data_IF_175649625190
#
_entry.id   IF_175649625190
#
_cell.length_a   1.000
_cell.length_b   1.000
_cell.length_c   1.000
_cell.angle_alpha   90.00
_cell.angle_beta   90.00
_cell.angle_gamma   90.00
#
_symmetry.space_group_name_H-M   'P 1'
#
loop_
_entity.id
_entity.type
_entity.pdbx_description
1 polymer ?
#
# COMPACT_ATOMS: atom_id res chain seq x y z
N UNK A 1 6.12 11.39 13.47
CA UNK A 1 5.43 10.90 12.26
C UNK A 1 5.87 9.31 11.64
N UNK A 2 5.04 8.88 10.66
CA UNK A 2 5.69 7.51 10.07
C UNK A 2 4.99 7.41 8.75
N UNK A 3 6.20 7.48 8.02
CA UNK A 3 5.96 7.09 6.06
C UNK A 3 5.18 5.65 6.46
N UNK A 4 3.81 5.55 5.64
CA UNK A 4 2.71 4.64 5.89
C UNK A 4 3.67 3.54 5.02
N UNK A 5 4.48 3.62 3.75
CA UNK A 5 5.22 2.65 3.01
C UNK A 5 6.44 2.12 3.75
N UNK A 6 7.19 3.00 4.01
CA UNK A 6 8.55 2.55 4.47
C UNK A 6 8.20 2.15 6.00
N UNK A 7 7.74 3.07 6.59
CA UNK A 7 7.37 2.24 8.33
C UNK A 7 6.63 1.58 8.83
N UNK A 8 5.42 1.44 8.01
CA UNK A 8 4.73 0.74 8.60
C UNK A 8 4.46 -0.72 7.74
N UNK A 9 5.35 -1.14 6.75
CA UNK A 9 5.78 -2.41 6.16
C UNK A 9 6.51 -3.27 6.89
N UNK A 10 7.29 -2.73 7.65
CA UNK A 10 8.38 -3.52 9.06
C UNK A 10 7.89 -3.78 10.33
N UNK A 11 7.29 -2.82 10.76
CA UNK A 11 6.37 -2.93 11.66
C UNK A 11 5.29 -3.81 11.77
N UNK A 12 4.54 -3.87 10.69
CA UNK A 12 3.43 -5.02 10.41
C UNK A 12 4.08 -5.96 10.04
N UNK A 13 5.44 -6.62 9.39
CA UNK A 13 6.07 -7.84 9.36
C UNK A 13 6.51 -8.42 10.61
N UNK A 14 6.81 -7.60 11.67
CA UNK A 14 7.56 -7.31 13.28
C UNK A 14 6.10 -8.57 13.84
N UNK A 15 4.89 -7.32 13.80
CA UNK A 15 3.86 -8.20 14.35
C UNK A 15 2.73 -8.95 14.47
N UNK A 16 3.39 -9.24 12.69
CA UNK A 16 2.74 -10.72 12.02
C UNK A 16 2.86 -11.75 12.35
N UNK A 17 4.62 -11.69 12.70
CA UNK A 17 5.36 -12.83 12.73
C UNK A 17 5.54 -13.32 14.18
N UNK A 18 5.52 -12.19 15.41
CA UNK A 18 4.61 -12.54 16.63
C UNK A 18 3.17 -13.42 16.87
N UNK A 19 2.45 -12.47 15.91
CA UNK A 19 0.65 -12.99 15.62
C UNK A 19 1.10 -14.59 15.63
N UNK A 20 1.64 -14.87 14.64
CA UNK A 20 1.72 -15.97 13.59
C UNK A 20 2.28 -17.00 14.62
N UNK A 21 3.36 -16.88 15.34
CA UNK A 21 4.33 -17.66 16.01
C UNK A 21 3.83 -17.49 17.94
N UNK A 22 2.62 -16.76 17.63
CA UNK A 22 2.22 -16.92 19.37
C UNK A 22 3.26 -16.59 20.30
N UNK A 23 4.17 -15.73 20.24
CA UNK A 23 5.19 -15.62 21.06
C UNK A 23 4.52 -14.31 22.69
N UNK A 24 5.06 -14.52 23.63
CA UNK A 24 4.66 -13.53 24.43
C UNK A 24 4.46 -12.09 23.93
N UNK A 25 3.41 -11.71 24.40
CA UNK A 25 2.64 -10.17 23.60
C UNK A 25 1.88 -10.02 22.41
N UNK A 26 2.00 -11.41 22.05
CA UNK A 26 1.26 -11.94 20.25
C UNK A 26 -0.88 -11.24 20.43
N UNK A 27 -1.09 -11.27 21.54
CA UNK A 27 -2.20 -10.51 21.08
C UNK A 27 -1.98 -9.56 20.91
N UNK A 28 -1.10 -8.69 21.73
CA UNK A 28 -1.19 -7.05 21.93
C UNK A 28 -1.16 -6.74 20.48
N UNK A 29 0.28 -7.59 19.83
CA UNK A 29 0.69 -7.40 18.41
C UNK A 29 -0.29 -7.39 16.97
N UNK A 30 -1.33 -8.96 17.24
CA UNK A 30 -2.41 -8.56 16.48
C UNK A 30 -3.39 -7.22 16.70
N UNK A 31 -3.68 -6.76 17.67
CA UNK A 31 -4.45 -5.60 17.78
C UNK A 31 -3.77 -4.57 17.18
N UNK A 32 -2.35 -4.50 17.47
CA UNK A 32 -1.69 -3.15 16.89
C UNK A 32 -1.92 -2.92 15.02
N UNK A 33 -1.33 -4.57 14.94
CA UNK A 33 -2.05 -4.94 13.25
C UNK A 33 -3.37 -4.49 13.18
N UNK A 34 -4.46 -4.77 13.70
CA UNK A 34 -5.82 -4.26 13.07
C UNK A 34 -5.81 -2.65 13.14
N UNK A 35 -5.49 -2.26 14.42
CA UNK A 35 -5.71 -0.77 13.98
C UNK A 35 -4.74 -0.20 13.66
N UNK A 36 -4.20 -0.76 12.61
CA UNK A 36 -2.66 -0.32 11.68
C UNK A 36 -3.80 0.09 10.31
N UNK A 37 -4.52 -1.02 9.79
CA UNK A 37 -5.20 -1.43 8.88
C UNK A 37 -6.57 -0.37 9.36
N UNK A 38 -7.44 -0.39 10.19
CA UNK A 38 -8.43 0.71 10.54
C UNK A 38 -7.80 2.14 10.23
N UNK A 39 -6.43 2.18 11.18
CA UNK A 39 -6.19 3.73 10.77
C UNK A 39 -5.90 3.92 9.74
N UNK A 40 -4.88 3.22 9.10
CA UNK A 40 -4.91 3.68 7.34
C UNK A 40 -6.09 4.00 6.48
N UNK A 41 -7.29 3.05 6.90
CA UNK A 41 -8.16 3.23 6.01
C UNK A 41 -9.25 3.93 6.30
N UNK A 42 -8.87 4.98 7.45
CA UNK A 42 -9.42 6.11 8.25
C UNK A 42 -8.80 7.37 7.54
N UNK A 43 -7.79 7.30 7.43
CA UNK A 43 -7.10 8.26 6.54
C UNK A 43 -7.79 8.70 5.08
N UNK A 44 -7.70 10.14 4.58
CA UNK A 44 -8.51 10.78 3.70
C UNK A 44 -8.17 10.18 2.25
N UNK A 45 -6.66 9.97 1.63
CA UNK A 45 -6.08 9.15 0.77
C UNK A 45 -5.91 8.04 1.15
N UNK A 46 -6.12 7.24 2.00
CA UNK A 46 -5.21 6.17 2.65
C UNK A 46 -4.05 5.85 2.78
N UNK A 47 -3.32 5.25 2.03
CA UNK A 47 -1.93 4.99 1.68
C UNK A 47 -1.31 6.34 0.98
N UNK A 48 -2.14 6.86 0.08
CA UNK A 48 -1.42 7.91 -1.00
C UNK A 48 -1.35 9.46 -0.01
N UNK A 49 -1.85 9.27 1.69
CA UNK A 49 -1.37 10.34 2.44
C UNK A 49 -0.07 10.51 2.84
N UNK A 50 0.43 9.40 2.32
CA UNK A 50 2.13 9.32 3.03
C UNK A 50 2.55 9.24 4.10
N UNK A 51 2.38 10.31 4.50
CA UNK A 51 2.70 10.31 6.31
C UNK A 51 1.57 10.42 6.94
N UNK A 52 1.79 9.96 7.96
CA UNK A 52 0.37 10.03 9.84
C UNK A 52 1.47 9.98 10.78
N UNK A 53 0.76 10.50 11.40
CA UNK A 53 1.18 10.69 13.14
C UNK A 53 0.32 9.19 13.58
N UNK A 54 1.31 8.08 14.18
CA UNK A 54 1.60 7.09 14.56
C UNK A 54 1.44 6.61 15.96
N UNK A 55 1.08 6.18 16.87
CA UNK A 55 1.38 5.89 18.20
C UNK A 55 1.75 4.28 17.96
N UNK A 56 2.72 3.82 18.11
CA UNK A 56 2.82 2.50 18.07
C UNK A 56 2.48 1.64 19.30
N UNK A 57 2.62 2.41 20.48
CA UNK A 57 1.76 1.92 21.66
C UNK A 57 0.32 1.52 21.79
N UNK A 58 -0.70 2.20 20.81
CA UNK A 58 -2.00 2.15 20.27
C UNK A 58 -2.09 1.57 19.62
N UNK A 59 -1.75 2.00 18.21
CA UNK A 59 -2.04 1.89 17.18
C UNK A 59 -2.67 2.75 16.56
N UNK A 60 -2.97 4.08 17.56
CA UNK A 60 -3.49 5.43 16.98
C UNK A 60 -2.97 5.82 15.74
N UNK A 61 -3.30 6.09 14.74
CA UNK A 61 -2.77 6.70 13.32
C UNK A 61 -4.12 8.36 13.17
N UNK A 62 -3.55 9.22 12.37
CA UNK A 62 -4.13 10.55 12.57
C UNK A 62 -3.51 10.81 11.40
N UNK A 63 -4.12 12.42 10.88
CA UNK A 63 -3.12 12.78 9.99
C UNK A 63 -2.55 13.69 10.30
N UNK A 64 -1.95 14.55 9.48
CA UNK A 64 -0.81 15.15 9.99
C UNK A 64 -0.97 16.60 9.58
N UNK A 65 -0.49 17.39 10.95
CA UNK A 65 -0.98 18.97 10.62
C UNK A 65 -0.13 19.67 9.24
N UNK A 66 -0.39 20.71 8.92
CA UNK A 66 0.64 21.87 8.38
C UNK A 66 1.54 21.76 9.22
N UNK A 67 2.78 22.19 8.28
CA UNK A 67 3.06 22.10 6.38
C UNK A 67 2.99 20.79 5.97
N UNK A 68 2.65 19.87 6.43
CA UNK A 68 2.59 18.29 5.75
C UNK A 68 1.61 18.29 4.90
N UNK A 69 1.94 18.01 3.46
CA UNK A 69 1.22 17.82 2.67
C UNK A 69 0.17 16.50 2.84
N UNK A 70 -1.63 17.09 2.59
CA UNK A 70 -2.37 16.14 2.47
C UNK A 70 -2.17 14.51 2.44
N UNK A 71 -1.49 14.66 0.65
CA UNK A 71 -1.12 13.29 -0.04
C UNK A 71 0.53 13.51 -0.48
N UNK A 72 1.17 12.31 -0.45
CA UNK A 72 2.29 12.63 -1.10
C UNK A 72 2.83 11.27 -2.16
N UNK A 73 2.83 11.21 -3.11
CA UNK A 73 3.42 9.58 -3.86
C UNK A 73 4.74 9.46 -3.88
N UNK A 74 5.15 8.44 -3.04
CA UNK A 74 6.51 8.42 -3.07
C UNK A 74 6.69 6.59 -3.91
N UNK A 75 7.66 6.52 -4.92
CA UNK A 75 8.34 5.65 -5.62
C UNK A 75 8.30 4.67 -4.36
N UNK A 76 9.19 5.24 -3.42
CA UNK A 76 9.91 4.05 -1.90
C UNK A 76 8.64 3.40 -1.35
N UNK A 77 7.37 4.12 -1.39
CA UNK A 77 6.81 3.65 -0.32
C UNK A 77 5.90 2.07 -0.82
N UNK A 78 6.15 1.36 -1.76
CA UNK A 78 5.81 0.32 -2.02
C UNK A 78 6.52 -0.97 -2.33
N UNK A 79 7.96 -0.71 -2.15
CA UNK A 79 9.18 -1.28 -2.49
C UNK A 79 10.07 -2.24 -1.17
N UNK A 80 9.80 -1.79 -0.15
CA UNK A 80 10.30 -2.26 1.13
C UNK A 80 9.19 -3.12 2.03
N UNK A 81 8.84 -4.29 1.59
CA UNK A 81 7.89 -5.63 1.81
C UNK A 81 6.41 -5.15 2.33
N UNK A 82 6.13 -3.80 1.89
CA UNK A 82 4.45 -3.59 2.25
C UNK A 82 3.57 -4.27 0.98
N UNK A 83 3.55 -4.39 0.06
CA UNK A 83 2.56 -5.08 -0.43
C UNK A 83 2.73 -6.77 -0.39
N UNK A 84 4.11 -7.33 0.14
CA UNK A 84 4.14 -8.59 0.70
C UNK A 84 3.42 -8.93 1.90
N UNK A 85 4.07 -8.43 2.86
CA UNK A 85 3.74 -8.62 4.21
C UNK A 85 1.96 -8.15 4.48
N UNK A 86 1.60 -6.98 3.77
CA UNK A 86 -0.15 -6.68 3.90
C UNK A 86 -0.82 -7.77 3.22
N UNK A 87 -0.36 -8.15 1.72
CA UNK A 87 -1.35 -9.48 1.63
C UNK A 87 -0.83 -10.46 2.29
N UNK A 88 0.19 -10.89 3.03
CA UNK A 88 0.11 -12.06 4.06
C UNK A 88 -0.86 -11.88 5.16
N UNK A 89 -1.15 -10.55 5.37
CA UNK A 89 -1.60 -9.96 6.67
C UNK A 89 -3.08 -9.96 6.54
N UNK A 90 -3.67 -9.62 5.17
CA UNK A 90 -5.25 -9.53 4.81
C UNK A 90 -5.82 -10.74 4.77
N UNK A 91 -4.77 -11.97 4.01
CA UNK A 91 -5.50 -13.57 4.02
C UNK A 91 -5.38 -13.83 5.58
N UNK A 92 -4.15 -13.60 5.95
CA UNK A 92 -4.27 -14.32 7.50
C UNK A 92 -5.31 -13.68 8.78
N UNK A 93 -5.74 -12.67 8.45
CA UNK A 93 -6.89 -12.06 8.93
C UNK A 93 -7.98 -11.87 8.57
N UNK A 94 -8.21 -12.52 7.30
CA UNK A 94 -10.00 -12.79 6.47
C UNK A 94 -10.97 -12.83 7.04
N UNK A 95 -10.70 -13.33 8.16
CA UNK A 95 -11.79 -14.88 8.51
C UNK A 95 -12.26 -14.00 10.30
N UNK A 96 -11.10 -13.62 10.98
CA UNK A 96 -11.21 -13.33 12.00
C UNK A 96 -11.07 -11.64 12.16
N UNK A 97 -11.17 -10.80 11.20
CA UNK A 97 -11.06 -9.30 11.14
C UNK A 97 -11.95 -9.03 9.77
N UNK A 98 -12.54 -9.39 9.46
CA UNK A 98 -12.92 -9.41 7.62
C UNK A 98 -13.49 -7.75 7.57
N UNK A 99 -14.16 -7.47 8.55
CA UNK A 99 -14.38 -6.18 8.22
C UNK A 99 -13.61 -5.13 8.10
N UNK A 100 -12.66 -5.14 9.01
CA UNK A 100 -11.30 -4.18 9.25
C UNK A 100 -10.31 -4.19 7.80
N UNK A 101 -10.32 -6.10 7.61
CA UNK A 101 -9.77 -6.00 6.25
C UNK A 101 -10.11 -5.64 4.89
N UNK A 102 -11.71 -6.18 4.92
CA UNK A 102 -12.44 -5.05 3.69
C UNK A 102 -12.45 -3.57 3.83
N UNK A 103 -12.63 -3.12 4.71
CA UNK A 103 -12.34 -1.48 4.97
C UNK A 103 -11.14 -1.28 4.51
N UNK A 104 -10.07 -1.90 5.03
CA UNK A 104 -8.98 -1.22 4.35
C UNK A 104 -8.38 -1.61 2.70
N UNK A 105 -8.89 -3.03 2.12
CA UNK A 105 -8.92 -3.28 1.19
C UNK A 105 -9.40 -2.24 0.10
N UNK A 106 -10.71 -1.85 0.52
CA UNK A 106 -11.87 -0.74 -0.42
C UNK A 106 -10.93 0.72 -0.09
N UNK A 107 -10.81 0.85 1.03
CA UNK A 107 -10.74 2.07 1.01
C UNK A 107 -8.96 2.65 0.92
N UNK A 108 -7.82 2.23 1.05
CA UNK A 108 -6.47 2.09 0.79
C UNK A 108 -5.65 0.78 -0.04
N UNK A 109 -5.80 0.23 0.14
CA UNK A 109 -5.18 -0.93 -0.65
C UNK A 109 -5.04 -1.11 -2.14
N UNK A 110 -6.90 -1.65 -2.59
CA UNK A 110 -6.69 -1.23 -4.21
C UNK A 110 -7.09 -0.25 -4.93
N UNK A 111 -7.32 0.93 -3.98
CA UNK A 111 -7.54 2.28 -4.78
C UNK A 111 -5.99 2.67 -5.42
N UNK A 112 -4.90 2.40 -4.23
CA UNK A 112 -3.85 3.04 -4.22
C UNK A 112 -3.30 1.89 -5.58
N UNK A 113 -3.35 0.56 -5.73
CA UNK A 113 -2.45 0.08 -6.98
C UNK A 113 -3.19 -0.10 -7.98
N UNK A 114 -4.27 0.54 -8.27
CA UNK A 114 -4.97 1.02 -9.77
C UNK A 114 -4.64 2.08 -9.86
N UNK A 115 -4.44 2.71 -8.98
CA UNK A 115 -3.67 4.63 -9.43
C UNK A 115 -2.34 4.52 -10.02
N UNK A 116 -1.58 3.66 -9.22
CA UNK A 116 -0.28 3.86 -8.94
C UNK A 116 0.23 3.71 -10.50
N UNK A 117 -0.26 2.66 -11.56
CA UNK A 117 0.70 2.35 -12.67
C UNK A 117 -0.46 2.69 -13.91
N UNK A 118 -2.02 2.98 -13.13
CA UNK A 118 -2.99 3.46 -14.12
C UNK A 118 -2.82 4.97 -14.93
N UNK A 119 -4.04 4.98 -15.52
CA UNK A 119 -4.02 6.40 -16.15
C UNK A 119 -4.19 7.03 -15.89
N UNK A 120 -4.09 8.69 -15.63
CA UNK A 120 -4.94 9.89 -15.33
C UNK A 120 -6.11 9.80 -14.88
N UNK A 121 -7.15 9.09 -15.73
CA UNK A 121 -8.35 9.25 -15.52
C UNK A 121 -8.55 8.23 -13.91
N UNK A 122 -7.84 6.95 -14.52
CA UNK A 122 -7.83 6.10 -12.99
C UNK A 122 -7.34 6.83 -12.04
N UNK A 123 -6.81 7.40 -11.93
CA UNK A 123 -6.01 8.42 -10.79
C UNK A 123 -7.40 9.56 -10.40
N UNK A 124 -7.96 10.25 -11.26
CA UNK A 124 -8.53 11.15 -10.94
C UNK A 124 -10.17 10.22 -10.00
N UNK A 125 -10.33 9.44 -10.67
CA UNK A 125 -11.27 7.77 -10.09
C UNK A 125 -11.23 8.06 -8.94
N UNK A 126 -10.23 7.56 -8.61
CA UNK A 126 -9.80 6.56 -7.54
C UNK A 126 -9.73 7.62 -6.15
N UNK A 127 -8.74 8.82 -6.61
CA UNK A 127 -8.43 9.97 -5.30
C UNK A 127 -8.92 11.04 -5.68
N UNK A 128 -9.72 11.67 -7.07
CA UNK A 128 -10.48 13.02 -7.59
C UNK A 128 -9.20 13.94 -7.76
N UNK A 129 -8.06 13.24 -7.78
CA UNK A 129 -6.90 14.24 -8.40
C UNK A 129 -5.73 13.25 -9.08
N UNK A 130 -5.13 14.25 -9.87
CA UNK A 130 -4.25 13.62 -11.00
C UNK A 130 -2.82 13.21 -9.52
N UNK A 131 -2.04 12.48 -10.02
CA UNK A 131 -1.15 12.28 -9.15
C UNK A 131 0.10 13.09 -9.83
N UNK A 132 0.93 14.11 -9.01
CA UNK A 132 1.89 14.68 -9.23
C UNK A 132 2.77 14.02 -8.71
N UNK A 133 3.65 12.81 -9.65
CA UNK A 133 4.79 12.59 -9.02
C UNK A 133 6.18 13.59 -9.27
N UNK A 134 6.47 13.71 -8.09
CA UNK A 134 7.69 14.82 -7.63
C UNK A 134 8.65 14.81 -8.25
N UNK A 135 9.35 13.37 -9.18
CA UNK A 135 10.60 13.03 -10.18
C UNK A 135 10.53 12.91 -10.85
N UNK A 136 11.39 12.75 -11.90
CA UNK A 136 11.18 12.41 -13.20
C UNK A 136 10.52 11.12 -14.07
N UNK A 137 9.45 11.35 -15.18
CA UNK A 137 8.79 10.82 -15.56
C UNK A 137 9.21 8.77 -15.59
N UNK A 138 10.64 8.76 -15.83
CA UNK A 138 11.12 7.69 -15.69
C UNK A 138 11.66 7.07 -14.55
N UNK A 139 11.52 8.11 -13.45
CA UNK A 139 12.11 7.48 -11.97
C UNK A 139 10.77 7.24 -11.22
N UNK A 140 9.17 6.87 -12.10
CA UNK A 140 8.30 5.96 -11.32
C UNK A 140 8.54 4.90 -10.86
N UNK A 141 9.64 4.08 -11.29
CA UNK A 141 9.87 2.74 -11.08
C UNK A 141 8.58 1.73 -11.35
N UNK A 142 7.94 1.93 -12.70
CA UNK A 142 6.83 1.25 -13.06
C UNK A 142 6.91 -0.40 -12.82
N UNK A 143 8.02 -0.63 -13.35
CA UNK A 143 8.59 -1.93 -13.61
C UNK A 143 8.59 -2.87 -11.94
N UNK A 144 9.24 -2.29 -11.11
CA UNK A 144 9.24 -2.70 -9.49
C UNK A 144 7.51 -2.64 -9.08
N UNK A 145 6.96 -1.24 -9.86
CA UNK A 145 5.39 -1.59 -9.36
C UNK A 145 4.14 -2.35 -10.09
N UNK A 146 5.15 -3.26 -10.68
CA UNK A 146 4.35 -4.25 -11.86
C UNK A 146 3.39 -5.00 -10.74
N UNK A 147 4.32 -5.54 -9.59
CA UNK A 147 3.39 -6.57 -8.93
C UNK A 147 1.90 -5.78 -8.53
N UNK A 148 1.86 -4.51 -8.14
CA UNK A 148 0.73 -4.21 -7.54
C UNK A 148 -0.30 -3.62 -8.65
N UNK A 149 -0.51 -3.86 -9.80
CA UNK A 149 -1.00 -4.46 -11.26
C UNK A 149 -1.70 -5.99 -10.96
N UNK A 150 -0.71 -6.25 -10.57
CA UNK A 150 -0.71 -8.51 -10.72
C UNK A 150 -1.52 -8.07 -9.75
N UNK A 151 -1.32 -7.61 -8.04
CA UNK A 151 -2.57 -8.08 -7.14
C UNK A 151 -3.93 -7.48 -7.67
N UNK A 152 -3.99 -6.29 -8.15
CA UNK A 152 -5.16 -5.92 -8.68
C UNK A 152 -6.11 -6.65 -9.84
N UNK A 153 -5.19 -7.10 -11.16
CA UNK A 153 -5.67 -7.83 -12.06
C UNK A 153 -6.01 -9.38 -10.96
N UNK A 154 -5.14 -9.99 -10.39
CA UNK A 154 -5.53 -11.04 -9.69
C UNK A 154 -7.38 -11.12 -8.94
N UNK A 155 -7.53 -9.75 -8.43
CA UNK A 155 -8.40 -8.97 -7.29
C UNK A 155 -9.59 -9.27 -8.56
N UNK A 156 -9.04 -8.60 -9.30
CA UNK A 156 -10.53 -8.70 -10.61
C UNK A 156 -10.42 -9.58 -11.46
N UNK A 157 -9.94 -10.39 -11.46
CA UNK A 157 -10.19 -11.77 -12.69
C UNK A 157 -9.38 -11.14 -14.28
N UNK A 158 -8.46 -10.05 -14.00
CA UNK A 158 -8.65 -9.32 -15.45
C UNK A 158 -7.58 -9.58 -16.08
N UNK A 159 -7.72 -10.33 -17.40
CA UNK A 159 -6.45 -10.95 -17.83
C UNK A 159 -5.94 -9.82 -18.76
N UNK A 160 -6.41 -8.63 -18.88
CA UNK A 160 -5.75 -7.25 -20.14
C UNK A 160 -4.60 -6.53 -18.20
N UNK A 161 -5.22 -6.59 -17.08
CA UNK A 161 -4.32 -5.93 -16.29
C UNK A 161 -3.01 -7.15 -16.05
N UNK A 162 -3.58 -8.24 -15.97
CA UNK A 162 -2.21 -9.76 -15.84
C UNK A 162 -1.42 -9.24 -16.91
N UNK A 163 -1.80 -8.77 -18.59
CA UNK A 163 -0.81 -8.30 -19.54
C UNK A 163 0.03 -7.56 -19.45
N UNK A 164 -0.87 -6.31 -19.05
CA UNK A 164 0.08 -5.25 -18.44
C UNK A 164 1.02 -5.03 -17.29
N UNK A 165 0.58 -6.15 -16.59
CA UNK A 165 2.07 -5.87 -15.32
C UNK A 165 3.11 -7.08 -15.66
N UNK A 166 2.79 -7.78 -16.70
CA UNK A 166 4.18 -8.30 -17.54
C UNK A 166 4.88 -7.55 -18.23
N UNK A 167 4.04 -7.10 -19.29
CA UNK A 167 4.76 -6.67 -20.75
C UNK A 167 5.10 -4.74 -20.50
N UNK A 168 3.53 -4.31 -19.82
CA UNK A 168 3.62 -2.72 -20.57
C UNK A 168 4.47 -2.13 -19.14
N UNK A 169 4.46 -2.76 -17.54
CA UNK A 169 5.05 -2.10 -16.64
C UNK A 169 6.55 -2.79 -16.42
N UNK A 170 7.34 -3.68 -17.48
CA UNK A 170 8.23 -4.00 -17.17
C UNK A 170 9.06 -3.81 -18.72
N UNK A 171 8.54 -3.29 -19.86
CA UNK A 171 9.58 -3.03 -20.57
C UNK A 171 9.12 -1.68 -21.25
N UNK A 172 8.31 -1.20 -20.14
CA UNK A 172 8.68 0.90 -20.62
C UNK A 172 9.52 1.12 -19.56
N UNK A 173 10.59 0.16 -18.73
CA UNK A 173 10.91 1.11 -18.07
C UNK A 173 12.67 1.47 -19.62
N UNK A 174 13.33 2.89 -19.32
CA UNK A 174 14.21 3.02 -20.38
C UNK A 174 15.75 2.08 -19.91
N UNK A 175 15.57 1.44 -18.73
CA UNK A 175 17.03 0.27 -18.90
C UNK A 175 16.86 -0.57 -19.39
N UNK A 176 16.88 -0.92 -20.76
CA UNK A 176 17.16 -2.15 -21.31
C UNK A 176 18.43 -2.06 -21.22
N UNK A 177 19.27 -2.98 -20.71
CA UNK A 177 20.46 -3.56 -20.93
C UNK A 177 20.43 -4.56 -22.03
N UNK A 178 21.05 -3.77 -23.37
CA UNK A 178 21.30 -4.17 -24.71
C UNK A 178 21.50 -5.70 -24.83
N UNK A 179 20.68 -6.05 -25.77
CA UNK A 179 21.09 -7.19 -26.77
C UNK A 179 22.53 -6.74 -27.17
#
# INVERSE_FOLDING_TARGET
MANIGLDCGPLAAAWLTAWERRTEGWENSRKLLVHLLEGIASLPHGIANNAALFNPKTGEMRVCPPPTPDHAISHLSMLFSFPEIFTELLDYAKDDHASSVEAFKRKAWFPYMKAYNGTREVQVQEYGFEWDFTFPPDATWRQSHSTLTAIVAAQEKSEERGKAAIWHNHNSSPNKIGE
#
